data_IF_065704996654
#
_entry.id   IF_065704996654
#
_cell.length_a   1.000
_cell.length_b   1.000
_cell.length_c   1.000
_cell.angle_alpha   90.00
_cell.angle_beta   90.00
_cell.angle_gamma   90.00
#
_symmetry.space_group_name_H-M   'P 1'
#
loop_
_entity.id
_entity.type
_entity.pdbx_description
1 polymer ?
#
# COMPACT_ATOMS: atom_id res chain seq x y z
N UNK A 1 45.26 -4.52 2.81
CA UNK A 1 45.03 -2.84 2.79
C UNK A 1 45.12 -2.68 1.51
N UNK A 2 44.13 -2.01 1.16
CA UNK A 2 44.20 -1.05 -0.39
C UNK A 2 43.24 0.02 -0.27
N UNK A 3 43.07 1.21 -0.04
CA UNK A 3 42.43 2.16 0.58
C UNK A 3 41.37 2.78 -0.44
N UNK A 4 40.49 2.69 -0.67
CA UNK A 4 38.99 3.15 -2.03
C UNK A 4 39.09 4.97 -1.22
N UNK A 5 39.54 5.68 -1.82
CA UNK A 5 39.82 6.84 -1.96
C UNK A 5 37.95 7.20 -1.95
N UNK A 6 37.85 8.23 -0.68
CA UNK A 6 36.45 8.90 -1.14
C UNK A 6 36.28 9.96 -2.00
N UNK A 7 35.83 9.48 -2.64
CA UNK A 7 35.00 10.23 -3.92
C UNK A 7 33.68 11.67 -2.84
N UNK A 8 34.90 12.75 -3.11
CA UNK A 8 33.52 13.66 -2.95
C UNK A 8 32.28 14.21 -3.42
N UNK A 9 31.26 13.48 -3.57
CA UNK A 9 30.18 13.97 -3.87
C UNK A 9 29.96 15.05 -3.65
N UNK A 10 29.73 16.19 -4.76
CA UNK A 10 29.76 17.49 -4.97
C UNK A 10 28.13 17.88 -4.47
N UNK A 11 28.11 19.26 -3.68
CA UNK A 11 26.73 19.58 -3.12
C UNK A 11 25.69 20.07 -4.25
N UNK A 12 24.63 19.49 -3.92
CA UNK A 12 23.58 19.51 -4.56
C UNK A 12 21.95 19.33 -4.85
N UNK A 13 22.95 17.62 -4.59
CA UNK A 13 21.48 16.53 -5.36
C UNK A 13 20.99 15.73 -3.82
N UNK A 14 19.87 16.51 -3.62
CA UNK A 14 18.39 15.63 -2.32
C UNK A 14 17.82 15.69 -3.66
N UNK A 15 17.87 13.99 -3.88
CA UNK A 15 16.90 13.50 -4.32
C UNK A 15 15.01 13.31 -3.41
N UNK A 16 14.96 14.69 -3.82
CA UNK A 16 13.46 14.45 -3.26
C UNK A 16 12.39 14.21 -4.04
N UNK A 17 12.13 12.65 -3.60
CA UNK A 17 11.13 12.59 -3.86
C UNK A 17 10.05 13.18 -3.45
N UNK A 18 8.81 13.92 -4.62
CA UNK A 18 8.37 14.89 -5.00
C UNK A 18 7.52 15.07 -3.49
N UNK A 19 7.55 15.40 -2.14
CA UNK A 19 6.84 15.87 -1.07
C UNK A 19 6.34 17.61 -1.96
N UNK A 20 4.84 17.05 -1.47
CA UNK A 20 4.35 18.19 -1.71
C UNK A 20 3.90 19.04 -0.58
N UNK A 21 4.88 20.10 -0.36
CA UNK A 21 5.36 20.59 0.50
C UNK A 21 4.33 22.34 0.50
N UNK A 22 4.80 22.69 1.22
CA UNK A 22 4.54 24.56 1.23
C UNK A 22 5.06 24.94 1.88
N UNK A 23 5.28 26.03 0.70
CA UNK A 23 6.52 26.98 0.36
C UNK A 23 5.92 28.26 1.79
N UNK A 24 7.09 28.75 2.07
CA UNK A 24 6.65 30.32 2.69
C UNK A 24 6.64 31.30 1.67
N UNK A 25 7.56 31.23 0.01
CA UNK A 25 7.59 32.12 -0.22
C UNK A 25 6.32 32.40 -1.30
N UNK A 26 5.22 30.96 -1.29
CA UNK A 26 3.70 31.26 -1.92
C UNK A 26 2.79 31.15 -1.19
N UNK A 27 3.04 31.17 0.23
CA UNK A 27 1.81 31.18 1.58
C UNK A 27 2.09 31.83 2.52
N UNK A 28 1.01 32.62 2.86
CA UNK A 28 0.93 33.42 4.30
C UNK A 28 1.35 32.43 5.42
N UNK A 29 2.09 32.96 6.24
CA UNK A 29 2.10 32.72 7.56
C UNK A 29 0.96 31.63 8.64
N UNK A 30 -0.08 32.38 8.60
CA UNK A 30 -1.29 31.64 8.88
C UNK A 30 -1.63 30.18 8.24
N UNK A 31 -1.45 30.27 6.82
CA UNK A 31 -1.60 29.09 6.16
C UNK A 31 0.03 27.92 6.50
N UNK A 32 1.08 28.20 6.29
CA UNK A 32 2.39 27.48 6.80
C UNK A 32 2.34 27.34 8.49
N UNK A 33 1.70 27.92 9.48
CA UNK A 33 0.85 27.48 10.73
C UNK A 33 -0.21 26.52 11.02
N UNK A 34 -0.84 26.47 10.21
CA UNK A 34 -2.22 25.80 9.89
C UNK A 34 -1.53 24.30 9.26
N UNK A 35 -0.64 24.68 8.69
CA UNK A 35 -0.33 23.31 7.41
C UNK A 35 0.72 22.46 8.91
N UNK A 36 1.67 23.13 9.20
CA UNK A 36 2.05 22.52 10.40
C UNK A 36 1.35 22.06 11.58
N UNK A 37 0.61 22.49 12.18
CA UNK A 37 -0.38 22.18 13.20
C UNK A 37 -1.69 20.91 12.26
N UNK A 38 -1.54 20.58 11.47
CA UNK A 38 -2.59 19.54 10.38
C UNK A 38 -1.58 18.35 10.17
N UNK A 39 -0.07 18.74 10.50
CA UNK A 39 0.97 17.56 9.90
C UNK A 39 2.14 17.34 11.20
N UNK A 40 1.69 17.91 12.75
CA UNK A 40 2.31 17.52 14.23
C UNK A 40 1.55 16.71 14.42
N UNK A 41 2.72 15.29 14.61
CA UNK A 41 2.22 14.22 15.02
C UNK A 41 1.69 14.09 16.63
N UNK A 42 2.29 15.55 17.53
CA UNK A 42 1.73 15.68 18.52
C UNK A 42 0.16 16.17 18.85
N UNK A 43 0.02 16.72 17.66
CA UNK A 43 -1.83 17.35 17.25
C UNK A 43 -2.63 15.78 17.61
N UNK A 44 -3.62 16.27 18.65
CA UNK A 44 -5.04 15.29 18.81
C UNK A 44 -5.77 14.88 17.81
N UNK A 45 -6.06 15.83 17.08
CA UNK A 45 -6.35 15.93 15.63
C UNK A 45 -5.62 14.74 14.53
N UNK A 46 -4.23 14.67 14.71
CA UNK A 46 -3.45 14.38 13.67
C UNK A 46 -3.60 12.67 13.88
N UNK A 47 -3.15 12.32 15.93
CA UNK A 47 -3.54 11.62 16.44
C UNK A 47 -4.81 9.98 16.02
N UNK A 48 -6.22 11.04 16.10
CA UNK A 48 -7.46 10.81 15.67
C UNK A 48 -7.74 10.10 14.12
N UNK A 49 -6.94 10.99 13.42
CA UNK A 49 -6.97 10.82 11.74
C UNK A 49 -6.10 9.12 11.61
N UNK A 50 -5.07 9.30 12.33
CA UNK A 50 -4.10 7.83 12.36
C UNK A 50 -5.17 6.96 12.61
N UNK A 51 -5.35 6.79 13.83
CA UNK A 51 -5.95 5.91 14.44
C UNK A 51 -7.42 5.49 13.39
N UNK A 52 -8.40 6.55 12.95
CA UNK A 52 -9.81 6.27 12.01
C UNK A 52 -9.35 5.51 10.86
N UNK A 53 -8.18 6.13 10.05
CA UNK A 53 -7.28 5.21 8.90
C UNK A 53 -7.02 4.33 9.17
N UNK A 54 -6.59 3.79 10.47
CA UNK A 54 -6.00 2.49 10.84
C UNK A 54 -7.35 1.65 11.04
N UNK A 55 -8.46 2.11 11.65
CA UNK A 55 -9.43 1.53 11.99
C UNK A 55 -10.22 1.38 10.69
N UNK A 56 -10.62 1.84 9.55
CA UNK A 56 -11.16 1.81 8.40
C UNK A 56 -10.58 0.98 7.46
N UNK A 57 -8.83 0.59 7.20
CA UNK A 57 -8.86 0.02 6.83
C UNK A 57 -8.38 -1.36 6.94
N UNK A 58 -9.00 -1.77 8.85
CA UNK A 58 -9.06 -3.35 9.33
C UNK A 58 -10.70 -3.45 9.16
N UNK A 59 -11.39 -2.45 8.74
CA UNK A 59 -13.08 -3.00 8.87
C UNK A 59 -13.31 -2.89 7.25
N UNK A 60 -12.33 -2.73 6.07
CA UNK A 60 -12.40 -2.74 4.71
C UNK A 60 -11.75 -4.18 4.70
N UNK A 61 -10.84 -4.18 5.36
CA UNK A 61 -9.95 -5.78 4.67
C UNK A 61 -11.07 -7.12 5.61
N UNK A 62 -11.50 -7.11 6.63
CA UNK A 62 -12.26 -7.75 6.82
C UNK A 62 -13.59 -8.25 5.84
N UNK A 63 -14.10 -6.95 5.59
CA UNK A 63 -15.75 -7.54 4.69
C UNK A 63 -14.78 -7.85 3.27
N UNK A 64 -13.71 -7.32 2.66
CA UNK A 64 -12.73 -7.83 1.46
C UNK A 64 -12.73 -9.24 1.73
N UNK A 65 -12.18 -9.60 2.87
CA UNK A 65 -12.22 -10.94 3.14
C UNK A 65 -13.50 -12.10 3.40
N UNK A 66 -14.49 -11.91 3.73
CA UNK A 66 -15.76 -11.80 4.24
C UNK A 66 -16.53 -12.49 2.38
N UNK A 67 -16.39 -11.17 1.06
CA UNK A 67 -16.81 -11.36 -0.19
C UNK A 67 -15.59 -12.35 -0.83
N UNK A 68 -14.65 -12.41 -0.19
CA UNK A 68 -13.72 -13.51 -1.29
C UNK A 68 -13.89 -14.73 -1.17
N UNK A 69 -14.50 -14.78 0.48
CA UNK A 69 -14.78 -16.09 1.36
C UNK A 69 -16.10 -16.91 0.52
N UNK A 70 -16.88 -15.99 0.36
CA UNK A 70 -18.19 -15.96 0.13
C UNK A 70 -18.18 -16.27 -1.73
N UNK A 71 -17.59 -15.71 -2.38
CA UNK A 71 -17.11 -15.60 -3.88
C UNK A 71 -16.46 -17.20 -4.15
N UNK A 72 -15.37 -17.88 -3.10
CA UNK A 72 -14.65 -18.86 -2.96
C UNK A 72 -16.19 -19.87 -2.93
N UNK A 73 -16.89 -20.34 -1.62
CA UNK A 73 -17.90 -20.82 -1.68
C UNK A 73 -19.06 -21.07 -2.56
N UNK A 74 -19.34 -19.87 -3.52
CA UNK A 74 -20.63 -19.90 -4.78
C UNK A 74 -19.52 -20.55 -5.67
N UNK A 75 -18.33 -20.27 -6.19
CA UNK A 75 -17.44 -21.05 -6.97
C UNK A 75 -17.12 -22.40 -6.98
N UNK A 76 -16.99 -22.56 -5.56
CA UNK A 76 -17.02 -24.23 -5.57
C UNK A 76 -18.12 -25.05 -5.42
N UNK A 77 -19.31 -24.68 -5.03
CA UNK A 77 -21.02 -25.02 -5.27
C UNK A 77 -21.44 -24.96 -6.94
N UNK A 78 -20.73 -24.08 -7.33
CA UNK A 78 -21.17 -24.22 -8.89
C UNK A 78 -20.12 -25.66 -9.48
N UNK A 79 -19.15 -25.20 -9.57
CA UNK A 79 -17.97 -26.35 -10.12
C UNK A 79 -17.30 -27.10 -9.21
N UNK A 80 -17.15 -27.26 -8.48
CA UNK A 80 -16.93 -28.44 -7.55
C UNK A 80 -15.54 -28.09 -6.71
N UNK A 81 -15.14 -28.86 -6.06
CA UNK A 81 -14.10 -28.48 -4.89
C UNK A 81 -12.72 -28.69 -5.72
N UNK A 82 -12.70 -29.77 -6.16
CA UNK A 82 -11.85 -30.14 -7.38
C UNK A 82 -11.89 -29.38 -8.80
N UNK A 83 -12.47 -28.63 -9.05
CA UNK A 83 -12.73 -27.93 -10.23
C UNK A 83 -11.15 -27.49 -10.97
N UNK A 84 -10.73 -26.66 -9.86
CA UNK A 84 -8.95 -26.59 -10.25
C UNK A 84 -8.48 -27.73 -10.28
N UNK A 85 -8.56 -28.74 -10.15
CA UNK A 85 -7.26 -29.91 -10.56
C UNK A 85 -8.36 -30.69 -11.58
N UNK A 86 -9.82 -30.64 -11.87
CA UNK A 86 -10.40 -31.36 -13.08
C UNK A 86 -9.52 -31.30 -14.64
N UNK A 87 -9.00 -29.68 -14.76
CA UNK A 87 -8.69 -29.45 -15.66
C UNK A 87 -6.71 -30.40 -16.03
N UNK A 88 -6.66 -31.22 -15.24
CA UNK A 88 -5.57 -31.81 -15.29
C UNK A 88 -5.69 -33.82 -14.82
N UNK A 89 -7.52 -33.60 -15.23
CA UNK A 89 -7.46 -35.05 -15.04
C UNK A 89 -8.33 -35.34 -16.71
N UNK A 90 -8.10 -34.26 -17.51
CA UNK A 90 -8.36 -34.69 -18.76
C UNK A 90 -6.83 -34.18 -19.60
N UNK A 91 -6.00 -34.31 -19.13
CA UNK A 91 -4.22 -34.88 -19.80
C UNK A 91 -4.53 -36.27 -19.95
N UNK A 92 -5.59 -36.48 -21.00
CA UNK A 92 -5.31 -38.19 -21.02
C UNK A 92 -3.89 -38.32 -20.93
N UNK A 93 -3.05 -39.28 -20.63
CA UNK A 93 -1.55 -39.23 -20.53
C UNK A 93 -1.09 -40.19 -21.87
N UNK A 94 -2.39 -40.55 -22.56
CA UNK A 94 -1.98 -41.51 -24.11
C UNK A 94 -2.76 -40.76 -25.08
N UNK A 95 -3.19 -38.97 -25.33
CA UNK A 95 -3.74 -38.42 -25.83
C UNK A 95 -2.44 -37.73 -26.94
N UNK A 96 -1.27 -38.66 -26.41
CA UNK A 96 -0.12 -38.43 -27.36
C UNK A 96 -0.29 -38.94 -29.27
N UNK A 97 -1.09 -38.68 -29.97
CA UNK A 97 -1.70 -39.51 -31.32
C UNK A 97 -0.54 -38.28 -32.04
#
# INVERSE_FOLDING_TARGET
MRNHILGVKEKGETFMAKKKGVSAKTHTKQQLDDYANQNNPNNKAYKARMSNDKMTKKVSRKQDAKRQAKRQAEFEAEHGVMYPLDWMCYSNPYDFD
#
